data_IF_423745039632
#
_entry.id   IF_423745039632
#
_cell.length_a   1.000
_cell.length_b   1.000
_cell.length_c   1.000
_cell.angle_alpha   90.00
_cell.angle_beta   90.00
_cell.angle_gamma   90.00
#
_symmetry.space_group_name_H-M   'P 1'
#
loop_
_entity.id
_entity.type
_entity.pdbx_description
1 polymer ?
#
# COMPACT_ATOMS: atom_id res chain seq x y z
N UNK A 1 -22.57 15.59 8.91
CA UNK A 1 -22.01 15.26 10.29
C UNK A 1 -20.85 14.39 10.14
N UNK A 2 -20.02 15.00 10.61
CA UNK A 2 -18.50 14.33 11.23
C UNK A 2 -18.58 13.45 12.15
N UNK A 3 -17.86 12.56 11.38
CA UNK A 3 -17.63 11.30 13.00
C UNK A 3 -16.74 11.51 13.43
N UNK A 4 -16.63 11.58 14.69
CA UNK A 4 -15.54 11.75 16.16
C UNK A 4 -14.63 10.27 15.74
N UNK A 5 -13.84 10.34 15.23
CA UNK A 5 -12.86 9.07 14.84
C UNK A 5 -12.12 8.63 16.45
N UNK A 6 -11.79 9.75 17.16
CA UNK A 6 -11.60 9.20 18.37
C UNK A 6 -12.91 8.07 19.40
N UNK A 7 -13.66 8.88 19.70
CA UNK A 7 -14.61 8.72 20.04
C UNK A 7 -15.37 6.83 19.47
N UNK A 8 -15.34 6.85 18.15
CA UNK A 8 -15.27 5.49 17.56
C UNK A 8 -14.60 5.00 17.94
N UNK A 9 -13.18 4.77 17.99
CA UNK A 9 -12.28 3.70 18.53
C UNK A 9 -12.16 3.65 19.80
N UNK A 10 -12.62 4.38 20.96
CA UNK A 10 -12.64 4.37 22.59
C UNK A 10 -14.35 2.87 22.36
N UNK A 11 -15.29 3.41 21.78
CA UNK A 11 -16.42 2.63 21.72
C UNK A 11 -16.16 0.91 21.47
N UNK A 12 -15.24 1.45 19.65
CA UNK A 12 -15.15 -0.02 19.14
C UNK A 12 -14.10 -0.56 20.33
N UNK A 13 -13.47 -0.55 21.39
CA UNK A 13 -11.85 -1.01 22.13
C UNK A 13 -10.98 -1.47 21.04
N UNK A 14 -10.85 -0.56 19.89
CA UNK A 14 -9.54 0.27 19.05
C UNK A 14 -8.28 0.84 20.17
N UNK A 15 -7.13 0.47 20.68
CA UNK A 15 -6.09 1.12 20.92
C UNK A 15 -5.32 1.00 20.05
N UNK A 16 -4.86 2.11 19.41
CA UNK A 16 -4.15 2.15 18.72
C UNK A 16 -2.73 2.32 19.21
N UNK A 17 -1.52 1.29 18.16
CA UNK A 17 0.14 1.75 18.76
C UNK A 17 0.16 3.34 18.68
N UNK A 18 1.69 3.65 19.03
CA UNK A 18 1.86 5.12 18.87
C UNK A 18 2.30 5.38 17.50
N UNK A 19 2.16 4.83 16.64
CA UNK A 19 2.79 4.49 14.76
C UNK A 19 1.62 4.39 14.45
N UNK A 20 0.11 4.11 14.61
CA UNK A 20 -0.50 3.76 14.23
C UNK A 20 -1.85 5.28 14.55
N UNK A 21 -1.94 5.89 16.05
CA UNK A 21 -1.59 7.12 15.93
C UNK A 21 -1.78 8.08 15.37
N UNK A 22 -0.05 8.17 14.65
CA UNK A 22 0.51 9.08 14.10
C UNK A 22 -0.27 9.09 12.53
N UNK A 23 -0.29 7.97 11.84
CA UNK A 23 -1.23 7.93 10.78
C UNK A 23 -2.59 8.03 10.86
N UNK A 24 -3.10 8.00 12.46
CA UNK A 24 -4.93 8.69 12.02
C UNK A 24 -5.04 10.05 12.49
N UNK A 25 -3.87 11.11 12.71
CA UNK A 25 -3.86 11.87 12.95
C UNK A 25 -3.67 12.69 11.71
N UNK A 26 -3.63 11.84 10.65
CA UNK A 26 -3.10 12.46 9.11
C UNK A 26 -4.59 12.79 8.80
N UNK A 27 -4.55 14.09 7.81
CA UNK A 27 -5.91 14.45 7.46
C UNK A 27 -5.67 14.57 5.67
N UNK A 28 -4.68 14.03 5.18
CA UNK A 28 -4.11 13.91 3.49
C UNK A 28 -5.01 12.92 2.82
N UNK A 29 -5.46 13.52 1.84
CA UNK A 29 -6.96 12.61 1.00
C UNK A 29 -6.24 11.43 0.94
N UNK A 30 -4.76 11.12 0.14
CA UNK A 30 -3.90 10.28 -0.07
C UNK A 30 -3.10 9.78 0.28
N UNK A 31 -3.07 8.64 1.33
CA UNK A 31 -2.06 8.47 2.14
C UNK A 31 -1.48 6.66 1.82
N UNK A 32 -0.08 6.64 1.68
CA UNK A 32 0.92 5.84 1.31
C UNK A 32 1.52 4.73 2.60
N UNK A 33 1.29 3.44 3.24
CA UNK A 33 1.62 3.09 4.11
C UNK A 33 2.16 2.36 3.73
N UNK A 34 3.35 2.17 3.77
CA UNK A 34 4.40 1.07 3.80
C UNK A 34 4.77 0.75 5.30
N UNK A 35 4.40 -0.49 5.49
CA UNK A 35 4.40 -1.45 7.05
C UNK A 35 4.91 -2.80 7.03
N UNK A 36 6.20 -3.11 7.61
CA UNK A 36 6.60 -4.60 8.45
C UNK A 36 5.18 -5.46 8.21
N UNK A 37 5.49 -6.60 8.02
CA UNK A 37 4.33 -7.53 8.68
C UNK A 37 4.30 -7.65 9.85
N UNK A 38 2.80 -7.94 10.63
CA UNK A 38 2.60 -8.12 11.80
C UNK A 38 2.43 -6.65 12.20
N UNK A 39 2.71 -5.55 11.59
CA UNK A 39 2.72 -3.73 12.16
C UNK A 39 0.95 -3.78 12.49
N UNK A 40 0.15 -4.50 12.10
CA UNK A 40 -1.50 -4.51 12.28
C UNK A 40 -1.89 -3.31 10.87
N UNK A 41 -1.50 -2.99 9.80
CA UNK A 41 -1.98 -2.20 8.84
C UNK A 41 -3.55 -2.43 8.22
N UNK A 42 -3.87 -3.77 8.25
CA UNK A 42 -5.06 -4.41 7.67
C UNK A 42 -6.22 -4.03 8.75
N UNK A 43 -5.55 -4.20 9.93
CA UNK A 43 -6.76 -3.41 11.24
C UNK A 43 -6.74 -1.97 11.28
N UNK A 44 -5.30 -1.21 10.88
CA UNK A 44 -5.98 0.32 10.48
C UNK A 44 -6.81 0.91 10.01
N UNK A 45 -6.48 -0.01 8.52
CA UNK A 45 -7.01 0.39 7.53
C UNK A 45 -8.53 0.36 7.52
N UNK A 46 -9.11 -1.07 8.28
CA UNK A 46 -10.63 -1.33 8.56
C UNK A 46 -10.95 -0.12 9.84
N UNK A 47 -10.24 -0.15 10.84
CA UNK A 47 -10.73 1.27 11.45
C UNK A 47 -11.30 2.49 10.39
N UNK A 48 -10.14 2.84 9.90
CA UNK A 48 -10.46 3.97 9.31
C UNK A 48 -11.63 3.53 8.24
N UNK A 49 -11.91 2.76 7.63
CA UNK A 49 -13.00 2.35 6.79
C UNK A 49 -14.00 2.29 7.66
N UNK A 50 -14.22 1.85 8.86
CA UNK A 50 -15.30 1.88 9.70
C UNK A 50 -15.86 3.24 10.23
N UNK A 51 -14.64 4.29 10.29
CA UNK A 51 -15.37 5.73 10.20
C UNK A 51 -16.26 6.10 9.03
N UNK A 52 -16.02 5.83 7.92
CA UNK A 52 -17.15 5.98 6.64
C UNK A 52 -17.95 5.31 6.71
N UNK A 53 -18.01 4.17 6.89
CA UNK A 53 -19.05 3.26 6.90
C UNK A 53 -20.20 3.34 7.96
N UNK A 54 -19.77 4.67 9.22
CA UNK A 54 -20.77 4.77 10.10
C UNK A 54 -21.54 6.32 9.52
N UNK A 55 -21.26 6.83 8.65
CA UNK A 55 -21.66 8.23 8.14
C UNK A 55 -22.29 7.56 7.03
N UNK A 56 -23.33 8.38 6.55
CA UNK A 56 -24.96 8.33 5.91
C UNK A 56 -24.25 8.19 4.47
N UNK A 57 -24.91 7.12 3.57
CA UNK A 57 -24.60 7.24 2.16
C UNK A 57 -23.39 7.28 1.17
N UNK A 58 -22.44 6.68 1.94
CA UNK A 58 -20.93 6.55 1.79
C UNK A 58 -21.18 5.57 0.91
N UNK A 59 -20.02 5.17 0.07
CA UNK A 59 -19.29 3.95 -0.83
C UNK A 59 -17.97 3.97 -0.95
N UNK A 60 -17.59 2.78 -0.27
CA UNK A 60 -15.97 2.56 -0.60
C UNK A 60 -15.58 1.13 -1.03
N UNK A 61 -14.64 1.09 -1.35
CA UNK A 61 -13.87 -0.69 -1.76
C UNK A 61 -12.78 -0.57 -0.83
N UNK A 62 -12.88 -1.72 -0.31
CA UNK A 62 -11.39 -2.62 -0.30
C UNK A 62 -11.21 -3.39 -1.77
N UNK A 63 -9.89 -3.09 -1.89
CA UNK A 63 -9.36 -3.40 -3.40
C UNK A 63 -8.05 -4.16 -3.13
N UNK A 64 -7.76 -5.41 -3.29
CA UNK A 64 -6.29 -6.07 -3.45
C UNK A 64 -6.43 -6.92 -4.56
N UNK A 65 -5.12 -7.48 -4.38
CA UNK A 65 -4.99 -8.15 -5.92
C UNK A 65 -5.81 -9.31 -6.17
N UNK A 66 -6.45 -10.22 -5.06
CA UNK A 66 -7.26 -11.20 -4.94
C UNK A 66 -8.26 -10.95 -4.27
N UNK A 67 -9.44 -11.26 -4.03
CA UNK A 67 -10.34 -11.11 -3.01
C UNK A 67 -10.10 -11.77 -1.54
N UNK A 68 -9.41 -13.16 -1.70
CA UNK A 68 -9.06 -13.07 -0.35
C UNK A 68 -7.74 -12.85 0.17
N UNK A 69 -6.95 -11.86 0.02
CA UNK A 69 -6.12 -10.66 0.00
C UNK A 69 -7.01 -9.95 0.73
N UNK A 70 -8.17 -9.12 0.18
CA UNK A 70 -9.00 -8.44 0.70
C UNK A 70 -9.83 -8.35 1.79
N UNK A 71 -9.85 -9.74 1.89
CA UNK A 71 -11.05 -10.30 2.95
C UNK A 71 -10.50 -9.95 4.31
N UNK A 72 -8.99 -9.51 4.35
CA UNK A 72 -8.86 -9.71 5.56
C UNK A 72 -8.85 -8.24 6.38
N UNK A 73 -8.92 -7.19 5.79
CA UNK A 73 -9.67 -5.96 6.12
C UNK A 73 -10.59 -6.29 6.37
N UNK A 74 -11.65 -6.65 5.38
CA UNK A 74 -13.13 -6.69 5.35
C UNK A 74 -13.64 -7.35 6.46
N UNK A 75 -13.03 -8.49 6.95
CA UNK A 75 -12.97 -9.06 8.14
C UNK A 75 -13.12 -8.58 9.44
N UNK A 76 -12.00 -7.54 9.82
CA UNK A 76 -11.91 -6.64 11.09
C UNK A 76 -13.29 -5.30 11.13
N UNK A 77 -13.86 -5.01 10.37
CA UNK A 77 -14.58 -4.37 9.70
C UNK A 77 -16.41 -5.23 9.88
N UNK A 78 -16.37 -6.48 9.03
CA UNK A 78 -17.43 -7.35 9.43
C UNK A 78 -17.20 -7.70 11.61
N UNK A 79 -16.63 -8.25 11.71
CA UNK A 79 -16.10 -8.59 13.13
C UNK A 79 -16.52 -7.70 14.12
N UNK A 80 -16.05 -5.79 13.96
CA UNK A 80 -16.32 -4.74 14.54
C UNK A 80 -18.19 -4.41 14.56
N UNK A 81 -18.45 -4.55 13.20
CA UNK A 81 -19.95 -3.79 12.87
C UNK A 81 -20.84 -4.93 12.88
N UNK A 82 -20.71 -6.13 12.59
CA UNK A 82 -21.29 -7.31 12.41
C UNK A 82 -21.41 -7.91 13.92
N UNK A 83 -20.72 -8.85 14.11
CA UNK A 83 -20.01 -9.68 15.18
C UNK A 83 -20.38 -9.50 16.33
N UNK A 84 -19.93 -7.73 16.86
CA UNK A 84 -19.79 -7.05 18.03
C UNK A 84 -20.86 -6.53 18.68
N UNK A 85 -21.12 -5.65 17.51
CA UNK A 85 -22.31 -4.12 17.67
C UNK A 85 -23.45 -5.10 17.01
N UNK A 86 -23.44 -5.56 16.23
CA UNK A 86 -24.56 -6.18 15.95
C UNK A 86 -25.49 -5.59 15.17
N UNK A 87 -24.59 -4.46 13.89
CA UNK A 87 -25.70 -3.43 13.31
C UNK A 87 -26.43 -3.94 12.24
N UNK A 88 -27.90 -3.70 12.40
CA UNK A 88 -28.36 -3.79 11.28
C UNK A 88 -28.17 -3.82 9.85
N UNK A 89 -28.27 -4.46 8.89
CA UNK A 89 -28.02 -4.45 7.56
C UNK A 89 -28.75 -4.33 6.41
N UNK A 90 -29.07 -4.04 5.52
CA UNK A 90 -30.45 -4.11 4.13
C UNK A 90 -29.85 -5.33 3.58
N UNK A 91 -28.74 -5.70 3.68
CA UNK A 91 -27.93 -6.77 2.46
C UNK A 91 -26.50 -6.93 3.08
N UNK A 92 -25.90 -8.18 3.51
CA UNK A 92 -24.86 -8.64 3.70
C UNK A 92 -23.94 -10.06 2.80
N UNK A 93 -22.94 -10.24 2.74
CA UNK A 93 -22.45 -11.52 2.32
C UNK A 93 -21.15 -11.20 2.61
N UNK A 94 -20.66 -12.42 3.00
CA UNK A 94 -19.49 -12.84 2.89
C UNK A 94 -19.14 -14.22 2.88
N UNK A 95 -18.52 -14.43 1.66
CA UNK A 95 -18.04 -15.77 0.63
C UNK A 95 -16.54 -15.18 0.07
N UNK A 96 -15.71 -16.16 0.87
CA UNK A 96 -14.40 -16.31 0.23
C UNK A 96 -14.58 -16.83 -1.20
N UNK A 97 -15.31 -18.39 -1.18
CA UNK A 97 -15.44 -19.03 -2.47
C UNK A 97 -15.87 -18.23 -3.89
N UNK A 98 -17.18 -17.34 -3.74
CA UNK A 98 -17.32 -16.46 -4.83
C UNK A 98 -16.75 -15.52 -4.89
N UNK A 99 -15.60 -14.45 -3.87
CA UNK A 99 -15.46 -13.55 -3.48
C UNK A 99 -16.39 -12.20 -2.91
N UNK A 100 -17.45 -12.84 -2.78
CA UNK A 100 -18.74 -11.75 -2.19
C UNK A 100 -18.86 -11.58 -0.51
N UNK A 101 -18.34 -9.94 -1.09
CA UNK A 101 -17.88 -9.45 0.44
C UNK A 101 -18.68 -8.33 0.28
N UNK A 102 -19.53 -8.40 1.06
CA UNK A 102 -20.68 -7.12 1.18
C UNK A 102 -21.51 -6.35 1.85
N UNK A 103 -21.65 -5.44 2.59
CA UNK A 103 -22.05 -5.01 3.31
C UNK A 103 -23.09 -3.55 2.86
N UNK A 104 -24.20 -3.69 3.19
CA UNK A 104 -25.08 -2.36 2.88
C UNK A 104 -25.97 -2.11 4.17
N UNK A 105 -25.49 -0.70 4.91
CA UNK A 105 -26.31 -0.40 5.89
C UNK A 105 -27.66 0.59 5.45
N UNK A 106 -28.95 0.12 6.77
CA UNK A 106 -30.09 1.34 6.56
C UNK A 106 -30.06 2.82 6.52
N UNK A 107 -28.65 3.24 6.62
CA UNK A 107 -28.32 4.95 6.11
C UNK A 107 -27.71 5.09 5.04
N UNK A 108 -27.72 3.67 4.25
CA UNK A 108 -26.92 3.73 2.53
C UNK A 108 -25.30 3.44 2.26
N UNK A 109 -24.87 3.12 3.36
CA UNK A 109 -23.46 3.47 3.46
C UNK A 109 -23.30 1.76 2.43
N UNK A 110 -21.86 1.64 2.26
CA UNK A 110 -21.95 0.30 1.52
C UNK A 110 -20.67 0.34 1.22
N UNK A 111 -19.91 -1.01 1.88
CA UNK A 111 -18.61 -1.29 1.66
C UNK A 111 -18.95 -2.47 0.78
N UNK A 112 -17.61 -2.96 -0.23
CA UNK A 112 -17.39 -4.14 -0.92
C UNK A 112 -16.00 -4.13 -1.10
N UNK A 113 -15.88 -5.51 -0.88
CA UNK A 113 -14.22 -6.09 -2.09
C UNK A 113 -14.60 -5.93 -3.10
N UNK A 114 -13.49 -6.02 -3.76
CA UNK A 114 -13.02 -5.98 -5.20
C UNK A 114 -11.56 -6.44 -5.67
N UNK A 115 -11.11 -7.32 -6.62
CA UNK A 115 -10.43 -7.85 -7.00
C UNK A 115 -9.81 -7.16 -8.06
N UNK A 116 -8.09 -6.65 -8.05
CA UNK A 116 -7.26 -6.19 -9.09
C UNK A 116 -7.46 -7.13 -10.39
N UNK A 117 -7.29 -8.47 -9.54
CA UNK A 117 -7.72 -9.38 -10.95
C UNK A 117 -8.84 -8.93 -12.00
N UNK A 118 -9.74 -7.88 -11.91
CA UNK A 118 -10.83 -8.32 -12.38
C UNK A 118 -11.41 -6.95 -12.77
N UNK A 119 -10.66 -5.79 -13.67
CA UNK A 119 -10.35 -4.66 -13.69
C UNK A 119 -11.82 -4.15 -14.02
N UNK A 120 -12.67 -4.58 -15.10
CA UNK A 120 -14.01 -4.02 -15.62
C UNK A 120 -14.46 -3.99 -14.08
N UNK A 121 -14.63 -4.66 -12.94
CA UNK A 121 -15.73 -4.98 -11.87
C UNK A 121 -15.21 -3.13 -11.23
N UNK A 122 -14.31 -2.33 -11.51
CA UNK A 122 -13.72 -1.22 -10.99
C UNK A 122 -14.14 -0.19 -11.85
N UNK A 123 -14.99 -0.25 -12.53
CA UNK A 123 -15.35 0.83 -13.23
C UNK A 123 -17.24 1.01 -12.93
N UNK A 124 -17.49 2.46 -12.95
CA UNK A 124 -19.12 3.33 -12.99
C UNK A 124 -19.57 3.68 -11.68
N UNK A 125 -18.83 3.32 -10.68
CA UNK A 125 -19.38 3.70 -9.30
C UNK A 125 -18.37 4.86 -9.16
N UNK A 126 -18.90 6.24 -8.38
CA UNK A 126 -18.29 6.97 -7.53
C UNK A 126 -18.01 6.72 -6.06
N UNK A 127 -16.87 6.34 -5.76
CA UNK A 127 -16.46 6.04 -4.28
C UNK A 127 -16.11 7.66 -3.44
N UNK A 128 -16.66 7.41 -1.89
CA UNK A 128 -16.26 8.08 -0.97
C UNK A 128 -14.95 7.59 -0.48
N UNK A 129 -14.28 6.74 -0.82
CA UNK A 129 -13.11 5.95 -0.10
C UNK A 129 -12.49 4.84 -0.67
N UNK A 130 -11.44 4.71 -0.59
CA UNK A 130 -10.98 3.04 -0.95
C UNK A 130 -9.60 2.81 -0.67
N UNK A 131 -9.74 1.33 0.05
CA UNK A 131 -8.62 1.00 0.92
C UNK A 131 -7.87 -0.14 -0.30
N UNK A 132 -6.51 0.34 -0.69
CA UNK A 132 -6.12 -0.85 -2.04
C UNK A 132 -4.87 -1.43 -1.17
N UNK A 133 -5.25 -2.65 -0.25
CA UNK A 133 -4.59 -4.00 0.18
C UNK A 133 -3.53 -4.68 -0.81
N UNK A 134 -2.03 -4.39 -0.11
CA UNK A 134 -0.93 -5.16 -0.74
C UNK A 134 -1.00 -4.85 -2.21
N UNK A 135 -1.25 -3.30 -2.38
CA UNK A 135 -1.39 -2.69 -3.69
C UNK A 135 -0.07 -2.77 -4.24
N UNK A 136 1.67 -3.05 -3.83
CA UNK A 136 2.95 -2.93 -4.37
C UNK A 136 2.69 -4.00 -5.31
N UNK A 137 1.75 -5.58 -4.96
CA UNK A 137 1.93 -6.71 -5.93
C UNK A 137 0.43 -6.30 -7.39
N UNK A 138 -0.07 -5.44 -7.53
CA UNK A 138 -1.03 -5.13 -8.32
C UNK A 138 0.20 -4.03 -9.72
N UNK A 139 -0.48 -4.18 -10.53
CA UNK A 139 -0.29 -3.25 -11.57
C UNK A 139 -1.02 -1.73 -11.52
N UNK A 140 0.30 -0.92 -11.74
CA UNK A 140 -0.12 0.62 -11.20
C UNK A 140 -1.40 1.31 -12.10
N UNK A 141 -1.15 0.88 -13.47
CA UNK A 141 -3.13 0.65 -14.15
C UNK A 141 -4.29 1.12 -13.67
N UNK A 142 -4.58 -0.01 -11.88
CA UNK A 142 -5.10 -0.14 -11.50
C UNK A 142 -5.89 0.90 -11.00
N UNK A 143 -4.96 1.55 -10.04
CA UNK A 143 -5.22 2.68 -9.72
C UNK A 143 -5.40 3.85 -10.52
N UNK A 144 -4.27 4.11 -11.62
CA UNK A 144 -3.95 5.31 -12.59
C UNK A 144 -5.82 5.35 -13.19
N UNK A 145 -6.16 3.77 -13.88
CA UNK A 145 -7.54 4.47 -14.83
C UNK A 145 -8.61 3.77 -14.01
N UNK A 146 -8.75 2.92 -13.38
CA UNK A 146 -9.85 2.08 -12.75
C UNK A 146 -10.27 3.38 -11.40
N UNK A 147 -9.40 3.00 -9.99
CA UNK A 147 -9.42 3.73 -8.95
C UNK A 147 -9.03 5.11 -9.08
N UNK A 148 -8.64 5.76 -9.03
CA UNK A 148 -8.17 7.24 -9.26
C UNK A 148 -9.41 8.13 -9.45
N UNK A 149 -10.13 7.47 -10.74
CA UNK A 149 -11.17 8.87 -11.71
C UNK A 149 -12.33 8.63 -10.85
N UNK A 150 -12.35 6.90 -10.42
CA UNK A 150 -13.96 6.88 -9.03
C UNK A 150 -13.73 7.59 -8.08
N UNK A 151 -12.40 8.45 -7.40
CA UNK A 151 -12.88 9.28 -6.54
C UNK A 151 -12.88 10.40 -6.75
N UNK A 152 -13.03 11.06 -7.88
CA UNK A 152 -13.21 12.23 -8.17
C UNK A 152 -14.37 13.34 -7.66
N UNK A 153 -15.45 12.39 -8.31
CA UNK A 153 -16.59 13.02 -8.16
C UNK A 153 -16.79 13.41 -7.10
N UNK A 154 -16.69 12.60 -5.76
CA UNK A 154 -17.42 12.84 -4.36
C UNK A 154 -16.00 13.34 -3.30
N UNK A 155 -15.14 13.77 -3.78
CA UNK A 155 -13.22 13.77 -3.46
C UNK A 155 -12.92 13.22 -2.28
N UNK A 156 -13.30 11.62 -2.55
CA UNK A 156 -13.11 10.76 -1.63
C UNK A 156 -11.76 10.50 -1.62
N UNK A 157 -11.51 9.73 -0.29
CA UNK A 157 -9.95 9.68 -0.31
C UNK A 157 -9.48 8.13 -0.15
N UNK A 158 -8.20 7.89 -0.52
CA UNK A 158 -7.25 6.62 -0.72
C UNK A 158 -6.29 6.17 0.23
N UNK A 159 -6.35 4.82 0.52
CA UNK A 159 -5.26 4.56 1.74
C UNK A 159 -4.82 3.30 1.25
N UNK A 160 -3.69 3.23 0.62
CA UNK A 160 -2.39 2.90 -0.08
C UNK A 160 -1.65 1.71 1.16
N UNK A 161 -1.83 0.60 1.26
CA UNK A 161 -0.89 -0.52 2.35
C UNK A 161 -0.33 -1.56 1.64
N UNK A 162 0.84 -1.70 2.11
CA UNK A 162 1.29 -2.93 1.78
C UNK A 162 2.75 -3.49 2.51
N UNK A 163 3.29 -3.91 2.08
CA UNK A 163 5.25 -4.38 1.92
C UNK A 163 5.90 -3.54 1.26
N UNK A 164 6.65 -2.95 0.90
CA UNK A 164 7.62 -2.71 -0.08
C UNK A 164 8.13 -3.83 -1.01
N UNK A 165 7.92 -3.51 -2.58
CA UNK A 165 8.47 -4.68 -3.28
C UNK A 165 9.34 -4.03 -4.56
N UNK A 166 10.56 -3.78 -3.84
CA UNK A 166 11.28 -2.63 -4.60
C UNK A 166 11.61 -1.76 -5.07
N UNK A 167 11.66 -0.73 -5.83
CA UNK A 167 11.68 0.60 -6.62
C UNK A 167 10.46 0.55 -7.94
N UNK A 168 9.20 0.06 -7.21
CA UNK A 168 7.65 0.16 -8.06
C UNK A 168 6.66 1.62 -7.86
N UNK A 169 6.02 1.25 -8.97
CA UNK A 169 5.25 2.41 -8.71
C UNK A 169 4.63 3.04 -7.15
N UNK A 170 4.44 1.74 -6.26
CA UNK A 170 4.47 2.38 -4.63
C UNK A 170 5.62 2.95 -4.30
N UNK A 171 6.54 2.88 -4.57
CA UNK A 171 8.04 3.72 -3.90
C UNK A 171 7.56 5.15 -4.61
N UNK A 172 6.70 5.25 -5.90
CA UNK A 172 6.64 6.58 -6.47
C UNK A 172 5.58 7.32 -5.73
N UNK A 173 4.89 6.61 -5.29
CA UNK A 173 3.87 7.15 -4.39
C UNK A 173 4.47 7.47 -3.05
N UNK A 174 5.36 6.67 -2.54
CA UNK A 174 5.94 6.80 -1.66
C UNK A 174 6.93 8.16 -1.54
N UNK A 175 7.21 8.16 -2.58
CA UNK A 175 8.32 9.92 -2.85
C UNK A 175 7.29 10.63 -2.65
N UNK A 176 5.84 10.69 -3.53
CA UNK A 176 5.25 11.55 -3.37
C UNK A 176 4.36 12.35 -2.28
N UNK A 177 4.23 11.50 -1.39
CA UNK A 177 3.43 11.91 0.37
C UNK A 177 4.51 12.41 0.83
N UNK A 178 5.71 12.55 0.45
CA UNK A 178 7.14 12.81 1.12
C UNK A 178 7.38 14.33 0.07
N UNK A 179 6.76 14.86 -1.05
CA UNK A 179 7.06 15.81 -1.49
C UNK A 179 6.42 16.86 -1.51
N UNK A 180 7.01 18.18 -1.31
CA UNK A 180 5.44 19.48 -0.69
C UNK A 180 5.00 19.84 -1.83
N UNK A 181 5.03 19.20 -3.33
CA UNK A 181 4.20 19.55 -4.96
C UNK A 181 3.08 18.72 -4.55
N UNK A 182 2.83 18.26 -3.61
CA UNK A 182 1.91 16.74 -3.47
C UNK A 182 1.07 17.16 -2.08
N UNK A 183 0.38 18.77 -1.79
CA UNK A 183 0.01 18.32 -0.38
C UNK A 183 -1.06 17.52 0.10
N UNK A 184 -1.60 17.19 -0.82
CA UNK A 184 -2.83 15.85 -0.89
C UNK A 184 -2.39 14.57 -0.43
N UNK A 185 -1.25 14.53 -0.68
CA UNK A 185 0.13 12.95 -0.50
C UNK A 185 0.06 13.07 1.19
N UNK A 186 0.18 12.21 1.73
CA UNK A 186 0.92 11.84 3.02
C UNK A 186 1.91 10.33 2.88
N UNK A 187 2.65 9.89 3.18
CA UNK A 187 3.09 8.88 3.21
C UNK A 187 4.05 8.37 4.48
N UNK A 188 3.71 7.02 4.79
CA UNK A 188 3.84 6.70 6.35
C UNK A 188 5.29 5.33 6.22
N UNK A 189 6.06 5.15 6.45
CA UNK A 189 7.12 3.83 6.60
C UNK A 189 7.22 3.54 7.91
N UNK A 190 6.67 2.16 8.64
CA UNK A 190 6.44 1.65 9.81
C UNK A 190 7.19 0.53 9.53
N UNK A 191 8.29 0.37 10.44
CA UNK A 191 8.97 -1.28 10.66
C UNK A 191 8.09 -1.88 11.69
N UNK A 192 8.29 -3.15 11.77
CA UNK A 192 7.46 -4.40 12.45
C UNK A 192 7.80 -4.05 13.67
N UNK A 193 9.07 -3.67 14.35
CA UNK A 193 9.34 -3.97 15.64
C UNK A 193 8.76 -1.87 16.43
N UNK A 194 7.84 -1.31 15.45
CA UNK A 194 6.96 -0.18 15.81
C UNK A 194 5.47 -0.67 16.64
N UNK A 195 5.41 -2.05 16.53
CA UNK A 195 4.17 -2.65 17.46
C UNK A 195 4.46 -3.37 18.13
N UNK A 196 3.90 -2.92 19.65
CA UNK A 196 4.60 -3.53 20.68
C UNK A 196 3.85 -4.47 21.25
N UNK A 197 2.94 -4.92 20.11
CA UNK A 197 2.86 -6.62 20.59
C UNK A 197 3.24 -7.56 19.71
N UNK A 198 4.37 -6.98 19.08
CA UNK A 198 5.07 -8.37 18.44
C UNK A 198 6.23 -8.22 19.49
N UNK A 199 6.61 -9.81 19.63
CA UNK A 199 8.07 -10.51 20.20
C UNK A 199 9.26 -10.04 19.89
N UNK A 200 10.14 -9.29 20.54
CA UNK A 200 11.15 -8.83 20.05
C UNK A 200 12.09 -9.80 20.00
N UNK A 201 11.97 -11.07 20.69
CA UNK A 201 12.43 -12.57 20.85
C UNK A 201 12.29 -13.19 19.11
N UNK A 202 11.17 -13.24 18.97
CA UNK A 202 10.57 -13.46 17.59
C UNK A 202 11.22 -12.61 16.37
N UNK A 203 11.45 -11.04 16.17
CA UNK A 203 12.06 -10.80 15.55
C UNK A 203 13.95 -11.07 15.50
N UNK A 204 13.55 -11.29 16.75
CA UNK A 204 15.88 -11.13 17.05
C UNK A 204 16.04 -12.52 16.13
N UNK A 205 15.12 -13.91 16.33
CA UNK A 205 14.92 -15.00 15.74
C UNK A 205 14.79 -14.50 14.23
N UNK A 206 14.03 -13.82 13.36
CA UNK A 206 13.82 -13.56 12.59
C UNK A 206 15.16 -13.00 11.67
N UNK A 207 15.67 -12.15 12.68
CA UNK A 207 16.96 -11.09 11.95
C UNK A 207 18.27 -12.04 12.01
N UNK A 208 17.93 -13.25 12.16
CA UNK A 208 19.25 -14.63 12.36
C UNK A 208 19.14 -15.15 11.48
N UNK A 209 17.55 -15.31 11.24
CA UNK A 209 17.08 -16.34 10.28
C UNK A 209 17.05 -16.61 9.15
N UNK A 210 16.85 -15.18 8.74
CA UNK A 210 16.35 -14.96 7.29
C UNK A 210 17.09 -13.51 6.51
N UNK A 211 17.33 -13.49 4.93
CA UNK A 211 18.46 -12.86 4.63
C UNK A 211 18.76 -11.44 5.50
N UNK A 212 19.16 -10.57 5.45
CA UNK A 212 19.34 -9.20 5.48
C UNK A 212 18.16 -8.31 4.55
N UNK A 213 18.28 -8.62 3.44
CA UNK A 213 17.27 -8.57 2.34
C UNK A 213 16.21 -8.83 2.71
N UNK A 214 15.68 -9.53 3.44
CA UNK A 214 14.40 -10.44 3.33
C UNK A 214 13.88 -9.43 4.64
N UNK A 215 14.65 -9.62 5.49
CA UNK A 215 14.06 -9.19 7.06
C UNK A 215 14.11 -7.62 7.03
N UNK A 216 14.77 -6.70 5.92
CA UNK A 216 14.42 -5.36 6.02
C UNK A 216 13.25 -4.63 4.92
N UNK A 217 12.92 -5.75 4.20
CA UNK A 217 11.98 -5.63 3.82
C UNK A 217 11.05 -6.14 4.06
N UNK A 218 10.87 -7.01 4.49
CA UNK A 218 9.37 -7.47 5.34
C UNK A 218 9.29 -7.60 6.74
N UNK A 219 10.25 -6.89 7.73
CA UNK A 219 10.00 -6.27 9.18
C UNK A 219 10.36 -4.62 8.83
N UNK A 220 11.30 -4.31 8.00
CA UNK A 220 12.50 -2.77 8.30
C UNK A 220 11.12 -2.28 7.62
N UNK A 221 10.28 -2.93 6.26
CA UNK A 221 9.86 -2.15 5.83
C UNK A 221 10.59 -1.18 4.49
N UNK A 222 11.69 -1.41 3.95
CA UNK A 222 12.52 -0.77 3.49
C UNK A 222 12.44 -1.33 1.67
N UNK A 223 12.20 0.28 1.25
CA UNK A 223 12.79 0.32 -0.14
C UNK A 223 13.71 -0.84 -0.76
N UNK A 224 14.21 -1.72 -0.37
CA UNK A 224 15.80 -2.07 -0.61
C UNK A 224 15.41 -2.77 -2.32
N UNK A 225 16.60 -2.21 -3.29
CA UNK A 225 17.02 -2.65 -4.28
C UNK A 225 17.38 -4.25 -4.00
N UNK A 226 16.54 -5.17 -4.46
CA UNK A 226 17.17 -6.24 -4.71
C UNK A 226 18.07 -6.85 -5.92
N UNK A 227 19.74 -5.95 -5.56
CA UNK A 227 20.73 -5.74 -6.32
C UNK A 227 21.61 -7.29 -6.64
N UNK A 228 21.66 -7.83 -4.99
CA UNK A 228 21.88 -8.72 -4.62
C UNK A 228 21.23 -10.58 -5.33
N UNK A 229 19.69 -10.54 -6.16
CA UNK A 229 19.11 -11.32 -6.62
C UNK A 229 19.87 -11.93 -8.25
N UNK A 230 20.39 -11.13 -8.61
CA UNK A 230 21.06 -11.11 -10.06
C UNK A 230 22.38 -11.52 -10.03
N UNK A 231 22.73 -10.32 -9.62
CA UNK A 231 24.28 -9.81 -9.97
C UNK A 231 25.04 -9.70 -8.28
N UNK A 232 25.25 -10.72 -7.43
CA UNK A 232 25.29 -10.33 -6.00
C UNK A 232 27.31 -9.87 -6.11
N UNK A 233 28.14 -9.64 -7.34
CA UNK A 233 29.20 -9.30 -7.22
C UNK A 233 28.97 -7.83 -7.19
N UNK A 234 27.73 -7.26 -7.50
CA UNK A 234 27.84 -5.79 -7.70
C UNK A 234 27.35 -5.13 -6.12
N UNK A 235 28.59 -4.17 -6.23
CA UNK A 235 28.89 -3.03 -4.96
C UNK A 235 28.80 -1.56 -5.55
N UNK A 236 27.89 -0.88 -5.14
CA UNK A 236 27.88 1.00 -5.53
C UNK A 236 29.09 1.37 -5.19
N UNK A 237 29.88 1.34 -3.74
CA UNK A 237 31.03 1.65 -3.55
C UNK A 237 32.11 1.25 -4.33
N UNK A 238 32.14 -0.22 -5.27
CA UNK A 238 33.33 -0.17 -6.38
C UNK A 238 33.05 -0.42 -7.65
N UNK A 239 31.83 -0.15 -8.40
CA UNK A 239 31.18 -0.07 -9.30
C UNK A 239 30.59 0.57 -9.39
N UNK A 240 30.19 1.79 -8.73
CA UNK A 240 29.31 3.22 -9.25
C UNK A 240 30.95 4.07 -8.75
N UNK A 241 31.36 5.03 -10.03
CA UNK A 241 32.09 6.51 -9.97
C UNK A 241 31.04 7.64 -9.99
N UNK A 242 31.40 8.74 -9.59
CA UNK A 242 30.99 9.56 -9.66
C UNK A 242 31.77 9.99 -11.48
N UNK A 243 30.95 10.73 -12.45
CA UNK A 243 31.12 11.71 -13.52
C UNK A 243 32.35 12.63 -13.07
N UNK A 244 32.28 13.00 -11.78
CA UNK A 244 33.55 14.30 -11.26
C UNK A 244 34.74 13.68 -11.20
N UNK A 245 35.07 12.15 -11.26
CA UNK A 245 36.21 11.46 -10.09
C UNK A 245 36.49 10.45 -11.33
N UNK A 246 35.89 10.06 -12.20
CA UNK A 246 36.36 9.31 -13.55
C UNK A 246 35.73 9.88 -15.02
N UNK A 247 36.46 10.15 -16.23
CA UNK A 247 35.76 11.07 -17.20
C UNK A 247 36.42 9.79 -18.22
N UNK A 248 35.31 9.33 -18.66
CA UNK A 248 35.90 8.49 -20.11
C UNK A 248 36.60 8.77 -21.47
N UNK A 249 37.65 8.82 -21.58
CA UNK A 249 38.23 9.13 -22.80
C UNK A 249 37.09 9.02 -24.31
N UNK A 250 37.52 10.30 -24.86
CA UNK A 250 37.15 10.23 -26.09
C UNK A 250 37.53 9.13 -27.14
N UNK A 251 38.23 9.06 -27.16
CA UNK A 251 39.57 7.56 -28.05
C UNK A 251 38.91 6.18 -27.58
N UNK A 252 38.24 6.00 -26.08
CA UNK A 252 37.95 4.53 -26.07
C UNK A 252 36.65 3.92 -27.06
N UNK A 253 36.96 2.99 -26.98
CA UNK A 253 35.86 2.13 -27.99
C UNK A 253 34.03 1.86 -27.48
N UNK A 254 33.23 2.73 -28.10
CA UNK A 254 32.02 2.63 -27.68
C UNK A 254 31.04 1.86 -28.48
N UNK A 255 30.05 1.43 -27.58
CA UNK A 255 29.21 0.76 -27.64
C UNK A 255 27.70 1.32 -27.30
N UNK A 256 26.48 1.16 -27.66
CA UNK A 256 25.40 1.17 -27.87
C UNK A 256 24.57 -0.15 -27.41
N UNK A 257 23.92 -0.32 -26.05
CA UNK A 257 22.92 -1.32 -26.12
C UNK A 257 21.38 -0.31 -26.17
N UNK A 258 20.56 -1.43 -26.58
CA UNK A 258 19.49 -1.05 -26.84
C UNK A 258 18.40 -2.03 -26.31
N UNK A 259 17.52 -1.50 -25.54
CA UNK A 259 16.42 -2.67 -25.04
C UNK A 259 15.15 -1.54 -25.38
N UNK A 260 14.80 -2.47 -26.43
CA UNK A 260 13.21 -1.30 -27.17
C UNK A 260 12.15 -1.58 -26.12
N UNK A 261 11.02 -0.33 -25.78
CA UNK A 261 10.01 -0.39 -25.15
C UNK A 261 9.06 0.68 -25.86
N UNK A 262 8.02 -0.25 -26.24
CA UNK A 262 6.93 0.35 -26.56
C UNK A 262 5.69 1.35 -25.76
N UNK A 263 5.29 -0.28 -24.87
CA UNK A 263 4.33 0.24 -23.76
C UNK A 263 5.13 0.19 -22.36
N UNK A 264 6.25 -0.10 -22.22
CA UNK A 264 7.34 0.00 -21.45
C UNK A 264 8.49 0.93 -21.42
N UNK A 265 9.02 1.02 -20.59
CA UNK A 265 10.77 2.47 -21.08
C UNK A 265 11.39 2.09 -22.05
N UNK A 266 12.00 2.48 -22.72
CA UNK A 266 13.10 2.33 -23.65
C UNK A 266 13.93 2.88 -22.98
N UNK A 267 15.34 1.85 -23.48
CA UNK A 267 16.50 1.93 -22.63
C UNK A 267 17.66 1.82 -23.65
N UNK A 268 18.24 2.54 -23.33
CA UNK A 268 19.36 2.81 -24.32
C UNK A 268 20.96 3.16 -23.85
N UNK A 269 21.22 2.10 -23.30
CA UNK A 269 22.84 1.84 -22.33
C UNK A 269 24.16 2.16 -23.55
N UNK A 270 24.89 3.35 -22.81
CA UNK A 270 25.68 3.61 -23.48
C UNK A 270 27.29 2.93 -22.60
N UNK A 271 28.16 2.48 -23.51
CA UNK A 271 29.37 1.40 -23.11
C UNK A 271 30.86 2.07 -23.28
N UNK A 272 31.57 2.30 -22.43
CA UNK A 272 33.03 2.63 -23.18
C UNK A 272 34.05 1.76 -22.53
N UNK A 273 34.68 0.91 -23.18
CA UNK A 273 35.92 -0.05 -22.90
C UNK A 273 37.18 0.57 -23.66
N UNK A 274 38.04 0.43 -22.12
CA UNK A 274 39.15 1.27 -22.15
C UNK A 274 40.26 -0.22 -22.64
N UNK A 275 41.18 0.99 -22.97
CA UNK A 275 42.03 0.08 -23.99
C UNK A 275 42.88 -1.13 -23.11
#
# INVERSE_FOLDING_TARGET
MILNKEKWFEISGYKPHSSQKIFHASKARFRVVVAGRRWGKSLLAAKEAETMVLMPNTRGWIVSKTYDLGEKVFREIYKTLILKFKLETIKKSYSLKSGSMYLEFPWGAVVEVKSAEHPDSLIGDGLDWVVFDECASCKSLIWEQYLRPTLSDKNGWALFISTPRGYNWLYDLWKRGNDPNYPEWESFRFPSWDNPYLSKDDIDEAKRTLSGTVFEQEYGASFNFSLGQVYKEFDNKIHVVSEKDFIVDPSWLRYRSIDFGYENPFVCLYIAVDP
#
